data_IF_199450774230
#
_entry.id   IF_199450774230
#
_cell.length_a   1.000
_cell.length_b   1.000
_cell.length_c   1.000
_cell.angle_alpha   90.00
_cell.angle_beta   90.00
_cell.angle_gamma   90.00
#
_symmetry.space_group_name_H-M   'P 1'
#
loop_
_entity.id
_entity.type
_entity.pdbx_description
1 polymer ?
#
# COMPACT_ATOMS: atom_id res chain seq x y z
N UNK A 1 -24.43 47.84 -16.54
CA UNK A 1 -25.03 46.64 -15.27
C UNK A 1 -23.67 47.08 -14.69
N UNK A 2 -23.52 47.28 -13.46
CA UNK A 2 -23.06 47.03 -12.23
C UNK A 2 -23.17 46.41 -11.50
N UNK A 3 -22.41 44.98 -11.03
CA UNK A 3 -22.87 43.98 -10.09
C UNK A 3 -22.35 43.84 -8.95
N UNK A 4 -22.63 44.39 -7.40
CA UNK A 4 -21.75 44.74 -6.30
C UNK A 4 -21.60 43.27 -5.86
N UNK A 5 -20.49 42.73 -5.26
CA UNK A 5 -20.65 41.71 -4.36
C UNK A 5 -20.41 41.98 -3.31
N UNK A 6 -21.23 41.24 -2.13
CA UNK A 6 -21.62 41.35 -0.74
C UNK A 6 -20.69 40.17 -0.41
N UNK A 7 -19.67 40.49 0.31
CA UNK A 7 -19.07 39.80 0.98
C UNK A 7 -19.42 39.48 2.57
N UNK A 8 -19.68 38.25 2.85
CA UNK A 8 -20.43 37.62 4.26
C UNK A 8 -18.76 36.98 5.34
N UNK A 9 -18.48 38.10 6.19
CA UNK A 9 -17.97 37.79 6.89
C UNK A 9 -18.55 36.08 8.05
N UNK A 10 -18.01 34.90 8.07
CA UNK A 10 -18.01 34.09 9.41
C UNK A 10 -16.73 33.55 10.06
N UNK A 11 -17.41 33.97 11.16
CA UNK A 11 -15.98 33.90 12.48
C UNK A 11 -15.91 32.13 12.70
N UNK A 12 -15.20 31.80 13.34
CA UNK A 12 -14.37 31.04 13.74
C UNK A 12 -15.09 31.04 15.04
N UNK A 13 -15.87 29.84 15.24
CA UNK A 13 -16.09 29.65 17.20
C UNK A 13 -14.99 28.33 17.41
N UNK A 14 -14.28 28.54 18.25
CA UNK A 14 -13.32 27.52 18.83
C UNK A 14 -13.97 27.23 19.94
N UNK A 15 -14.36 25.50 20.39
CA UNK A 15 -14.63 24.73 20.96
C UNK A 15 -13.73 23.98 21.72
N UNK A 16 -12.70 24.21 22.71
CA UNK A 16 -11.68 23.28 23.49
C UNK A 16 -13.04 22.70 24.25
N UNK A 17 -12.47 21.27 24.07
CA UNK A 17 -13.11 20.00 25.40
C UNK A 17 -11.58 19.80 25.75
N UNK A 18 -11.34 19.40 26.66
CA UNK A 18 -10.72 19.05 27.84
C UNK A 18 -11.36 18.71 29.25
N UNK A 19 -11.42 17.89 29.40
CA UNK A 19 -11.45 16.72 30.42
C UNK A 19 -11.92 15.54 30.95
N UNK A 20 -11.66 14.26 31.43
CA UNK A 20 -11.15 14.11 33.05
C UNK A 20 -10.65 12.73 32.91
N UNK A 21 -9.59 12.75 33.70
CA UNK A 21 -9.26 11.26 34.50
C UNK A 21 -10.35 10.98 35.51
N UNK A 22 -10.50 9.25 35.29
CA UNK A 22 -11.02 8.50 36.26
C UNK A 22 -10.00 7.33 36.39
N UNK A 23 -9.04 7.39 37.81
CA UNK A 23 -8.84 6.47 37.84
C UNK A 23 -9.80 5.78 38.99
N UNK A 24 -9.79 4.51 38.90
CA UNK A 24 -10.26 3.62 40.42
C UNK A 24 -9.55 2.49 40.16
N UNK A 25 -9.32 2.89 41.21
CA UNK A 25 -8.67 1.15 42.07
C UNK A 25 -9.31 0.98 43.20
N UNK A 26 -9.74 -0.69 43.29
CA UNK A 26 -10.65 -0.76 44.88
C UNK A 26 -9.80 -2.55 44.90
N UNK A 27 -9.37 -2.11 46.46
CA UNK A 27 -8.34 -2.90 46.78
C UNK A 27 -9.46 -4.58 47.49
N UNK A 28 -8.70 -5.21 47.61
CA UNK A 28 -8.70 -6.29 48.65
C UNK A 28 -10.26 -6.90 49.02
N UNK A 29 -10.79 -7.88 48.50
CA UNK A 29 -11.09 -9.11 49.89
C UNK A 29 -10.73 -10.61 49.73
N UNK A 30 -10.17 -10.95 50.98
CA UNK A 30 -9.83 -12.10 51.14
C UNK A 30 -10.42 -13.26 51.72
N UNK A 31 -10.41 -14.48 51.35
CA UNK A 31 -10.63 -15.89 51.82
C UNK A 31 -9.96 -16.61 51.53
N UNK A 32 -9.99 -17.39 52.30
CA UNK A 32 -8.90 -17.97 52.96
C UNK A 32 -9.71 -19.93 52.50
N UNK A 33 -9.48 -20.97 51.82
CA UNK A 33 -9.27 -22.15 51.68
C UNK A 33 -8.63 -23.14 51.17
N UNK A 34 -7.89 -24.08 52.53
CA UNK A 34 -6.91 -24.90 52.50
C UNK A 34 -8.15 -26.00 51.72
N UNK A 35 -6.55 -27.04 50.77
CA UNK A 35 -6.94 -27.94 49.93
C UNK A 35 -5.75 -28.45 48.85
N UNK A 36 -5.07 -29.44 50.18
CA UNK A 36 -4.29 -30.29 49.32
C UNK A 36 -3.90 -30.69 47.92
N UNK A 37 -2.20 -30.95 47.89
CA UNK A 37 -1.32 -31.52 47.42
C UNK A 37 -1.83 -32.73 46.99
N UNK A 38 -1.03 -33.31 45.31
CA UNK A 38 -0.04 -33.95 45.22
C UNK A 38 1.10 -33.30 44.56
N UNK A 39 2.60 -33.67 44.54
CA UNK A 39 3.42 -33.35 44.30
C UNK A 39 3.26 -34.45 42.95
N UNK A 40 3.46 -33.82 41.46
CA UNK A 40 4.27 -34.48 40.71
C UNK A 40 5.17 -33.93 39.60
N UNK A 41 6.50 -34.00 40.43
CA UNK A 41 7.80 -33.22 39.49
C UNK A 41 7.76 -34.27 38.60
N UNK A 42 7.23 -33.60 37.16
CA UNK A 42 7.52 -33.70 35.76
C UNK A 42 8.80 -33.04 35.50
N UNK A 43 10.06 -33.86 35.35
CA UNK A 43 10.88 -33.14 34.86
C UNK A 43 10.62 -32.51 33.10
N UNK A 44 10.11 -31.06 32.78
CA UNK A 44 9.88 -30.61 31.51
C UNK A 44 11.45 -30.37 30.85
N UNK A 45 11.78 -31.36 30.22
CA UNK A 45 12.83 -31.62 29.49
C UNK A 45 12.72 -30.15 28.69
N UNK A 46 13.63 -28.76 28.65
CA UNK A 46 13.78 -27.51 27.90
C UNK A 46 13.71 -28.46 26.64
N UNK A 47 13.27 -28.06 26.06
CA UNK A 47 13.21 -27.89 24.48
C UNK A 47 14.11 -27.14 24.16
N UNK A 48 15.49 -26.87 23.72
CA UNK A 48 16.30 -25.84 23.24
C UNK A 48 15.74 -25.68 21.92
N UNK A 49 14.44 -24.69 22.19
CA UNK A 49 13.96 -23.76 20.93
C UNK A 49 14.93 -23.30 20.02
N UNK A 50 15.47 -23.97 18.62
CA UNK A 50 15.82 -23.28 17.92
C UNK A 50 16.39 -22.15 17.69
N UNK A 51 17.33 -21.23 17.64
CA UNK A 51 17.52 -19.89 17.66
C UNK A 51 17.17 -19.78 16.13
N UNK A 52 16.17 -19.37 15.43
CA UNK A 52 15.87 -19.30 14.19
C UNK A 52 16.65 -18.34 13.71
N UNK A 53 17.88 -18.24 13.05
CA UNK A 53 18.95 -18.15 12.45
C UNK A 53 18.28 -16.58 11.60
N UNK A 54 18.86 -15.52 11.97
CA UNK A 54 17.69 -14.09 11.41
C UNK A 54 18.47 -13.55 10.47
N UNK A 55 17.27 -13.87 9.43
CA UNK A 55 17.37 -14.07 8.09
C UNK A 55 18.38 -13.26 7.39
N UNK A 56 19.48 -13.84 6.46
CA UNK A 56 20.42 -12.77 5.85
C UNK A 56 20.49 -12.95 4.99
N UNK A 57 20.98 -11.56 4.03
CA UNK A 57 20.89 -11.26 2.25
C UNK A 57 20.14 -10.41 2.38
N UNK A 58 19.76 -9.92 1.01
CA UNK A 58 19.70 -8.59 0.41
C UNK A 58 17.51 -8.40 0.63
N UNK A 59 17.22 -7.49 0.78
CA UNK A 59 15.99 -6.92 0.62
C UNK A 59 15.38 -7.06 -1.03
N UNK A 60 14.34 -7.24 -1.19
CA UNK A 60 13.43 -7.51 -2.92
C UNK A 60 12.56 -6.33 -2.73
N UNK A 61 13.16 -5.47 -4.44
CA UNK A 61 12.40 -4.47 -4.67
C UNK A 61 11.68 -5.08 -5.75
N UNK A 62 10.13 -4.73 -5.87
CA UNK A 62 9.05 -4.65 -6.79
C UNK A 62 8.85 -3.13 -6.91
N UNK A 63 9.55 -2.48 -8.71
CA UNK A 63 8.93 -0.89 -8.63
C UNK A 63 8.19 -0.73 -9.28
N UNK A 64 6.74 0.23 -9.15
CA UNK A 64 5.89 0.42 -9.64
C UNK A 64 5.86 2.09 -10.08
N UNK A 65 5.65 2.52 -11.38
CA UNK A 65 5.26 3.90 -11.67
C UNK A 65 3.74 4.31 -11.43
N UNK A 66 2.89 4.51 -11.04
CA UNK A 66 1.91 5.35 -11.18
C UNK A 66 1.53 6.41 -11.14
N UNK A 67 2.86 7.44 -11.00
CA UNK A 67 2.69 9.18 -11.06
C UNK A 67 2.36 9.82 -12.37
N UNK A 68 1.76 10.65 -12.18
CA UNK A 68 1.22 11.65 -13.66
C UNK A 68 2.39 12.66 -13.55
N UNK A 69 2.65 13.27 -14.74
CA UNK A 69 3.62 14.18 -15.20
C UNK A 69 4.86 14.14 -15.33
N UNK A 70 5.09 12.60 -14.99
CA UNK A 70 6.85 12.33 -15.24
C UNK A 70 7.07 10.97 -16.42
N UNK A 71 7.79 10.88 -17.02
CA UNK A 71 7.44 9.96 -18.27
C UNK A 71 8.43 8.56 -18.16
N UNK A 72 9.31 9.03 -17.20
CA UNK A 72 9.79 7.51 -17.04
C UNK A 72 10.85 7.78 -15.45
N UNK A 73 11.33 6.82 -14.33
CA UNK A 73 11.85 6.86 -13.43
C UNK A 73 12.93 6.14 -13.39
N UNK A 74 14.06 6.65 -12.43
CA UNK A 74 15.22 5.60 -12.12
C UNK A 74 14.99 5.59 -10.56
N UNK A 75 14.85 4.95 -10.21
CA UNK A 75 15.33 4.32 -8.57
C UNK A 75 16.46 4.58 -8.28
N UNK A 76 16.96 5.69 -7.33
CA UNK A 76 18.44 5.61 -6.41
C UNK A 76 18.41 5.29 -5.18
N UNK A 77 19.52 4.26 -4.60
CA UNK A 77 19.93 3.91 -3.15
C UNK A 77 20.64 4.84 -2.66
N UNK A 78 20.91 5.66 -1.66
CA UNK A 78 21.95 6.17 -1.40
C UNK A 78 22.40 6.96 -2.50
N UNK A 79 21.50 7.76 -3.15
CA UNK A 79 22.14 8.57 -4.62
C UNK A 79 22.65 8.23 -5.77
N UNK A 80 22.89 6.38 -5.91
CA UNK A 80 22.94 5.91 -6.82
C UNK A 80 21.97 5.19 -7.67
N UNK A 81 21.84 5.39 -8.78
CA UNK A 81 20.84 4.49 -9.26
C UNK A 81 21.13 3.05 -9.29
N UNK A 82 20.16 2.23 -9.37
CA UNK A 82 19.96 0.98 -9.98
C UNK A 82 20.22 0.47 -11.31
N UNK A 83 21.30 0.11 -11.46
CA UNK A 83 21.85 -0.18 -13.27
C UNK A 83 20.77 -1.18 -13.31
N UNK A 84 20.72 -2.15 -13.05
CA UNK A 84 19.98 -3.61 -12.89
C UNK A 84 18.24 -3.22 -13.27
N UNK A 85 18.11 -1.79 -13.37
CA UNK A 85 16.40 -1.63 -13.42
C UNK A 85 16.24 -0.36 -14.60
N UNK A 86 16.30 -1.02 -15.68
CA UNK A 86 15.56 0.32 -16.84
C UNK A 86 14.69 1.14 -15.71
N UNK A 87 15.24 2.26 -16.46
CA UNK A 87 13.89 3.39 -16.37
C UNK A 87 12.50 3.03 -16.23
N UNK A 88 11.59 3.73 -15.48
CA UNK A 88 10.04 2.50 -15.35
C UNK A 88 9.43 3.83 -15.99
N UNK A 89 8.09 3.15 -17.15
CA UNK A 89 7.47 3.80 -17.18
C UNK A 89 5.70 3.90 -16.91
N UNK A 90 5.54 5.06 -16.86
CA UNK A 90 3.98 4.89 -15.94
C UNK A 90 3.27 4.26 -16.30
N UNK A 91 2.33 3.38 -15.64
CA UNK A 91 0.85 2.58 -15.91
C UNK A 91 1.60 1.48 -17.46
N UNK A 92 2.76 0.61 -17.34
CA UNK A 92 3.52 0.29 -18.36
C UNK A 92 3.09 -0.99 -18.03
N UNK A 93 2.41 -1.87 -17.05
CA UNK A 93 2.35 -3.15 -16.70
C UNK A 93 3.81 -4.07 -16.22
N UNK A 94 4.69 -3.29 -16.95
CA UNK A 94 6.19 -3.87 -16.49
C UNK A 94 6.85 -3.70 -15.31
N UNK A 95 6.57 -3.94 -13.79
CA UNK A 95 7.24 -3.53 -12.89
C UNK A 95 9.49 -3.77 -13.11
N UNK A 96 9.23 -2.64 -12.54
CA UNK A 96 11.37 -3.08 -12.25
C UNK A 96 11.19 -4.00 -10.94
N UNK A 97 12.40 -4.76 -11.17
CA UNK A 97 12.80 -5.71 -9.97
C UNK A 97 14.28 -5.44 -9.70
N UNK A 98 14.86 -5.41 -7.96
CA UNK A 98 16.12 -5.42 -7.78
C UNK A 98 16.06 -6.09 -6.04
N UNK A 99 17.40 -6.16 -6.24
CA UNK A 99 17.83 -6.82 -4.85
C UNK A 99 18.81 -5.96 -4.56
N UNK A 100 18.36 -5.42 -3.09
CA UNK A 100 19.22 -4.38 -2.78
C UNK A 100 19.66 -4.75 -1.22
N UNK A 101 20.65 -3.94 -0.51
CA UNK A 101 21.15 -3.92 0.32
C UNK A 101 19.78 -3.93 2.02
N UNK A 102 19.74 -4.66 2.89
CA UNK A 102 18.91 -4.76 3.61
C UNK A 102 19.40 -3.70 4.59
N UNK A 103 18.83 -3.08 5.54
CA UNK A 103 19.15 -1.96 6.49
C UNK A 103 18.71 -0.47 6.69
N UNK A 104 18.96 0.50 6.79
CA UNK A 104 19.05 1.66 6.64
C UNK A 104 19.49 2.34 5.15
N UNK A 105 18.26 3.50 4.86
CA UNK A 105 18.88 3.34 3.03
C UNK A 105 17.91 4.63 3.26
N UNK A 106 18.33 5.93 2.04
CA UNK A 106 17.54 6.46 1.27
C UNK A 106 17.02 6.25 0.12
N UNK A 107 16.02 5.88 -0.26
CA UNK A 107 15.12 5.60 -1.60
C UNK A 107 14.66 6.99 -2.13
N UNK A 108 15.40 7.29 -3.64
CA UNK A 108 14.80 8.20 -4.47
C UNK A 108 14.25 8.13 -5.69
N UNK A 109 14.15 9.15 -6.32
CA UNK A 109 13.40 8.46 -8.09
C UNK A 109 13.66 9.63 -8.68
N UNK A 110 14.22 9.78 -9.74
CA UNK A 110 14.53 10.76 -10.55
C UNK A 110 14.15 10.23 -12.10
N UNK A 111 13.94 11.58 -13.29
CA UNK A 111 13.68 11.26 -14.39
C UNK A 111 15.25 10.59 -14.88
N UNK A 112 15.29 9.58 -15.73
CA UNK A 112 16.39 9.28 -16.42
C UNK A 112 17.28 10.75 -16.61
N UNK A 113 19.08 10.71 -17.49
CA UNK A 113 19.69 11.58 -17.88
C UNK A 113 19.23 11.88 -19.32
N UNK A 114 19.10 13.21 -19.96
CA UNK A 114 19.13 13.24 -21.19
C UNK A 114 18.93 12.95 -22.28
N UNK A 115 20.64 12.30 -22.01
CA UNK A 115 21.44 10.88 -23.21
C UNK A 115 21.62 9.78 -22.19
N UNK A 116 22.00 9.03 -22.70
CA UNK A 116 22.64 7.66 -22.05
C UNK A 116 24.22 7.76 -22.38
N UNK A 117 24.90 9.25 -22.38
CA UNK A 117 26.26 8.98 -22.50
C UNK A 117 27.16 8.60 -21.07
N UNK A 118 27.64 8.07 -20.55
CA UNK A 118 28.38 8.25 -19.61
C UNK A 118 29.12 9.13 -18.81
N UNK A 119 28.69 10.21 -19.61
CA UNK A 119 29.29 11.61 -18.60
C UNK A 119 27.96 12.00 -18.25
N UNK A 120 26.26 11.91 -18.70
CA UNK A 120 25.06 12.52 -18.60
C UNK A 120 25.13 12.78 -17.28
N UNK A 121 24.72 13.99 -17.10
CA UNK A 121 24.44 14.54 -15.69
C UNK A 121 22.77 13.93 -14.87
N UNK A 122 23.03 13.29 -13.84
CA UNK A 122 21.99 12.93 -13.12
C UNK A 122 21.14 14.00 -13.09
N UNK A 123 19.88 13.78 -13.29
CA UNK A 123 18.93 15.11 -12.85
C UNK A 123 18.69 14.81 -11.24
N UNK A 124 18.29 15.77 -10.71
CA UNK A 124 18.13 15.89 -9.09
C UNK A 124 17.00 15.33 -8.90
N UNK A 125 16.91 14.24 -7.90
CA UNK A 125 15.14 13.67 -6.91
C UNK A 125 14.30 14.33 -7.24
N UNK A 126 13.17 13.54 -7.69
CA UNK A 126 11.89 14.46 -7.65
C UNK A 126 11.76 14.26 -6.13
N UNK A 127 11.56 13.46 -5.63
CA UNK A 127 11.10 12.50 -4.12
C UNK A 127 11.97 11.58 -3.39
N UNK A 128 12.79 11.50 -2.05
CA UNK A 128 13.16 11.09 -1.57
C UNK A 128 12.89 10.55 0.02
N UNK A 129 13.06 8.86 -0.09
CA UNK A 129 11.93 8.54 1.48
C UNK A 129 13.00 7.81 2.41
N UNK A 130 13.62 7.97 3.39
CA UNK A 130 14.29 7.12 4.35
C UNK A 130 13.38 5.74 4.74
N UNK A 131 14.19 4.52 4.49
CA UNK A 131 13.97 3.30 4.90
C UNK A 131 14.75 2.55 5.49
N UNK A 132 13.62 1.44 5.97
CA UNK A 132 14.53 0.49 7.07
C UNK A 132 14.20 -0.72 5.85
N UNK A 133 14.85 -1.50 5.62
CA UNK A 133 14.52 -3.48 4.84
C UNK A 133 14.74 -3.85 5.87
N UNK A 134 14.16 -5.05 5.81
CA UNK A 134 14.58 -6.45 6.44
C UNK A 134 15.35 -7.49 5.85
N UNK A 135 16.18 -7.77 5.81
CA UNK A 135 16.77 -8.89 5.19
C UNK A 135 15.59 -9.79 4.77
N UNK A 136 16.06 -10.53 3.63
CA UNK A 136 15.03 -11.68 3.29
C UNK A 136 13.98 -10.77 2.65
N UNK A 137 13.74 -10.02 3.01
CA UNK A 137 11.76 -9.36 3.07
C UNK A 137 11.36 -8.85 1.67
N UNK A 138 10.49 -8.96 0.89
CA UNK A 138 10.58 -8.23 -0.42
C UNK A 138 8.95 -7.06 -0.10
N UNK A 139 9.13 -6.15 -1.45
CA UNK A 139 9.04 -4.84 -0.77
C UNK A 139 8.44 -4.76 -2.19
N UNK A 140 7.59 -4.03 -2.12
CA UNK A 140 6.41 -3.21 -3.09
C UNK A 140 6.71 -1.85 -3.18
N UNK A 141 7.69 -0.73 -4.07
CA UNK A 141 7.90 0.27 -3.65
C UNK A 141 7.07 1.21 -5.19
N UNK A 142 6.09 2.11 -4.64
CA UNK A 142 5.06 2.53 -5.40
C UNK A 142 5.73 4.19 -5.51
N UNK A 143 5.65 4.70 -6.85
CA UNK A 143 5.42 6.13 -7.08
C UNK A 143 4.31 6.11 -7.61
N UNK A 144 3.34 7.38 -6.77
CA UNK A 144 2.17 7.82 -7.00
C UNK A 144 1.75 9.12 -6.83
N UNK A 145 0.89 10.07 -7.31
CA UNK A 145 0.76 11.20 -7.27
C UNK A 145 1.05 12.17 -8.61
N UNK A 146 0.93 13.61 -8.31
CA UNK A 146 1.32 14.30 -9.71
C UNK A 146 2.24 15.15 -8.86
N UNK A 147 3.13 14.84 -9.96
CA UNK A 147 4.71 15.97 -10.35
C UNK A 147 4.14 17.19 -11.07
N UNK A 148 4.78 18.55 -10.92
CA UNK A 148 4.51 19.58 -11.54
C UNK A 148 3.49 20.46 -10.73
N UNK A 149 2.92 21.88 -11.56
CA UNK A 149 2.03 22.75 -10.90
C UNK A 149 0.95 21.78 -10.45
N UNK A 150 0.48 21.21 -11.74
CA UNK A 150 -0.85 20.48 -11.20
C UNK A 150 -1.27 19.83 -9.57
N UNK A 151 0.20 19.29 -9.07
CA UNK A 151 0.28 18.44 -7.59
C UNK A 151 -0.73 19.73 -6.13
N UNK A 152 -0.98 21.17 -6.84
CA UNK A 152 -1.71 21.97 -5.67
C UNK A 152 -3.28 21.66 -5.76
N UNK A 153 -3.62 20.56 -6.99
CA UNK A 153 -4.76 20.24 -7.05
C UNK A 153 -5.41 18.69 -6.80
N UNK A 154 -4.26 17.81 -6.82
CA UNK A 154 -4.36 17.06 -6.37
C UNK A 154 -3.18 16.40 -5.17
N UNK A 155 -2.79 15.23 -4.82
CA UNK A 155 -2.02 14.71 -3.96
C UNK A 155 -0.30 14.82 -5.01
N UNK A 156 0.83 15.71 -4.14
CA UNK A 156 1.87 15.30 -4.89
C UNK A 156 2.62 14.38 -4.66
N UNK A 157 3.02 14.00 -6.32
CA UNK A 157 4.45 13.03 -6.64
C UNK A 157 5.02 12.17 -4.99
N UNK A 158 4.71 11.12 -4.74
CA UNK A 158 5.16 10.63 -3.27
C UNK A 158 5.62 8.57 -3.34
N UNK A 159 6.60 8.44 -2.74
CA UNK A 159 7.29 7.24 -3.02
C UNK A 159 6.69 6.47 -1.78
N UNK A 160 6.47 5.27 -2.47
CA UNK A 160 5.77 4.29 -1.02
C UNK A 160 6.19 3.05 -0.86
N UNK A 161 6.67 2.56 0.12
CA UNK A 161 6.98 1.26 0.49
C UNK A 161 6.29 0.53 1.42
N UNK A 162 5.90 -0.48 0.62
CA UNK A 162 4.81 -1.31 1.25
C UNK A 162 5.38 -2.74 1.11
N UNK A 163 5.62 -3.30 2.32
CA UNK A 163 6.17 -4.63 2.99
C UNK A 163 5.26 -5.47 2.13
N UNK A 164 5.73 -7.08 1.44
CA UNK A 164 4.63 -7.96 0.90
C UNK A 164 4.26 -9.20 1.69
N UNK A 165 4.66 -8.84 3.31
CA UNK A 165 3.96 -9.90 4.14
C UNK A 165 2.50 -9.75 4.38
N UNK A 166 2.63 -11.10 4.24
CA UNK A 166 1.16 -11.89 4.36
C UNK A 166 1.00 -13.00 4.88
N UNK A 167 -0.33 -13.58 5.36
CA UNK A 167 -0.75 -14.79 5.52
C UNK A 167 0.16 -16.10 5.08
N UNK A 168 1.02 -16.52 5.67
CA UNK A 168 1.81 -17.92 5.02
C UNK A 168 1.19 -18.96 4.14
N UNK A 169 0.02 -19.13 4.66
CA UNK A 169 -0.74 -20.20 4.06
C UNK A 169 -2.00 -19.58 3.12
N UNK A 170 -2.45 -20.11 2.36
CA UNK A 170 -3.41 -19.67 1.37
C UNK A 170 -4.54 -21.08 1.09
N UNK A 171 -6.22 -20.67 1.89
CA UNK A 171 -6.73 -21.72 1.68
C UNK A 171 -6.73 -22.14 0.46
N UNK A 172 -6.83 -23.37 -0.13
CA UNK A 172 -7.24 -24.13 -1.20
C UNK A 172 -8.15 -23.27 -2.11
N UNK A 173 -8.09 -22.81 -3.73
CA UNK A 173 -9.03 -22.98 -4.28
C UNK A 173 -9.34 -20.94 -3.96
N UNK A 174 -8.74 -20.18 -2.99
CA UNK A 174 -8.64 -18.90 -2.44
C UNK A 174 -7.65 -18.21 -2.79
N UNK A 175 -7.77 -16.86 -2.87
CA UNK A 175 -7.00 -15.72 -3.23
C UNK A 175 -6.29 -15.05 -2.27
N UNK A 176 -5.51 -14.12 -1.71
CA UNK A 176 -5.07 -13.51 -0.78
C UNK A 176 -4.81 -12.14 -1.92
N UNK A 177 -6.21 -11.92 -1.84
CA UNK A 177 -6.23 -10.56 -2.04
C UNK A 177 -6.10 -9.08 -1.36
N UNK A 178 -5.00 -8.02 -1.78
CA UNK A 178 -4.92 -6.60 -1.15
C UNK A 178 -5.01 -5.70 -1.96
N UNK A 179 -5.60 -4.46 -1.44
CA UNK A 179 -5.39 -3.17 -2.65
C UNK A 179 -4.30 -2.50 -2.05
N UNK A 180 -3.79 -1.82 -2.88
CA UNK A 180 -2.91 -0.56 -2.73
C UNK A 180 -3.38 0.98 -3.58
N UNK A 181 -3.53 1.86 -2.82
CA UNK A 181 -4.34 3.35 -3.33
C UNK A 181 -3.18 4.24 -3.76
N UNK A 182 -3.01 4.33 -4.89
CA UNK A 182 -2.17 5.22 -5.63
C UNK A 182 -2.95 6.06 -6.41
N UNK A 183 -4.42 6.32 -6.65
CA UNK A 183 -5.00 7.43 -7.02
C UNK A 183 -5.01 8.86 -6.50
N UNK A 184 -4.37 9.92 -7.48
CA UNK A 184 -3.94 11.20 -6.67
C UNK A 184 -5.08 11.65 -6.24
N UNK A 185 -6.10 11.88 -6.59
CA UNK A 185 -7.37 12.65 -6.59
C UNK A 185 -8.36 11.47 -5.97
N UNK A 186 -8.51 10.49 -6.10
CA UNK A 186 -9.02 9.90 -5.52
C UNK A 186 -9.43 9.89 -3.81
N UNK A 187 -10.69 9.84 -3.19
CA UNK A 187 -10.75 9.32 -1.35
C UNK A 187 -9.89 8.71 -1.16
N UNK A 188 -10.05 8.31 0.24
CA UNK A 188 -9.87 7.09 0.53
C UNK A 188 -11.09 5.95 -0.08
N UNK A 189 -10.65 4.64 -0.04
CA UNK A 189 -11.41 3.66 -0.91
C UNK A 189 -11.72 2.84 -0.24
N UNK A 190 -13.19 2.79 -0.37
CA UNK A 190 -13.95 1.10 0.41
C UNK A 190 -14.00 0.46 -1.29
N UNK A 191 -13.95 -0.81 -0.58
CA UNK A 191 -13.21 -1.92 -2.39
C UNK A 191 -13.96 -2.92 -1.37
N UNK A 192 -15.39 -2.99 -2.19
CA UNK A 192 -16.04 -4.94 -2.54
C UNK A 192 -15.26 -5.48 -3.87
N UNK A 193 -15.43 -6.74 -3.75
CA UNK A 193 -15.45 -8.01 -4.20
C UNK A 193 -16.61 -8.76 -4.07
N UNK A 194 -17.50 -9.21 -5.00
CA UNK A 194 -18.98 -10.08 -5.31
C UNK A 194 -18.29 -10.65 -6.63
N UNK A 195 -19.22 -11.86 -6.57
CA UNK A 195 -19.60 -13.00 -7.55
C UNK A 195 -20.99 -12.67 -8.08
N UNK A 196 -20.78 -12.60 -9.40
CA UNK A 196 -22.57 -12.00 -9.87
C UNK A 196 -23.47 -13.97 -9.26
N UNK A 197 -24.36 -12.99 -8.67
CA UNK A 197 -25.47 -14.08 -7.93
C UNK A 197 -24.81 -14.35 -6.31
N UNK A 198 -23.95 -13.83 -5.89
CA UNK A 198 -23.12 -13.84 -4.44
C UNK A 198 -22.90 -12.67 -3.55
N UNK A 199 -23.87 -12.56 -2.23
CA UNK A 199 -23.52 -11.46 -1.66
C UNK A 199 -22.55 -11.17 -0.73
N UNK A 200 -21.80 -12.23 -0.83
CA UNK A 200 -20.42 -12.29 -0.52
C UNK A 200 -19.47 -11.05 -0.35
N UNK A 201 -19.51 -10.09 -0.03
CA UNK A 201 -18.66 -8.80 -0.42
C UNK A 201 -17.36 -8.93 0.41
N UNK A 202 -16.45 -8.98 -0.29
CA UNK A 202 -15.06 -8.37 0.61
C UNK A 202 -15.50 -7.22 0.69
N UNK A 203 -14.72 -6.54 2.02
CA UNK A 203 -14.74 -5.25 2.85
C UNK A 203 -13.46 -4.64 2.78
N UNK A 204 -12.81 -4.02 2.25
CA UNK A 204 -11.59 -3.46 2.31
C UNK A 204 -11.80 -2.14 3.00
N UNK A 205 -12.34 -1.21 3.73
CA UNK A 205 -12.63 -0.46 4.83
C UNK A 205 -11.69 0.80 4.50
N UNK A 206 -11.90 2.02 4.03
CA UNK A 206 -11.10 3.28 4.07
C UNK A 206 -9.17 3.08 3.69
N UNK A 207 -9.08 2.24 2.92
CA UNK A 207 -7.84 2.27 2.15
C UNK A 207 -7.19 3.48 1.79
N UNK A 208 -6.48 4.22 2.41
CA UNK A 208 -5.99 5.64 2.20
C UNK A 208 -4.84 5.90 1.19
N UNK A 209 -4.39 6.77 0.66
CA UNK A 209 -3.80 7.07 -0.93
C UNK A 209 -2.23 6.58 -0.13
N UNK A 210 -1.58 5.65 -1.10
CA UNK A 210 -0.28 5.31 -0.34
C UNK A 210 -0.45 4.04 0.35
N UNK A 211 -1.36 3.72 0.75
CA UNK A 211 -1.25 2.29 1.71
C UNK A 211 -2.02 1.26 0.93
N UNK A 212 -1.12 0.23 1.82
CA UNK A 212 -1.94 -1.13 1.28
C UNK A 212 -3.37 -1.96 2.42
N UNK A 213 -4.16 -2.13 2.36
CA UNK A 213 -5.30 -3.31 3.06
C UNK A 213 -4.07 -3.95 3.41
N UNK A 214 -5.12 -4.78 4.51
CA UNK A 214 -4.43 -5.91 4.89
C UNK A 214 -4.62 -7.33 3.17
N UNK A 215 -4.22 -8.57 3.73
CA UNK A 215 -4.85 -9.48 2.66
C UNK A 215 -5.58 -10.02 3.46
N UNK A 216 -6.40 -10.65 2.58
CA UNK A 216 -7.89 -10.96 2.85
C UNK A 216 -8.46 -12.10 1.51
N UNK A 217 -8.67 -13.76 2.71
CA UNK A 217 -9.35 -14.30 1.23
C UNK A 217 -10.37 -14.03 0.54
N UNK A 218 -10.19 -14.39 -0.81
CA UNK A 218 -11.65 -14.53 -1.31
C UNK A 218 -11.36 -15.31 -2.38
N UNK A 219 -12.63 -15.73 -3.00
CA UNK A 219 -12.86 -16.88 -4.08
C UNK A 219 -12.07 -16.75 -4.86
N UNK A 220 -11.32 -17.92 -5.58
CA UNK A 220 -10.83 -17.31 -7.14
C UNK A 220 -11.89 -17.72 -7.96
N UNK A 221 -11.49 -16.99 -9.17
CA UNK A 221 -12.29 -17.06 -10.22
C UNK A 221 -12.70 -15.43 -10.61
N UNK A 222 -13.67 -15.51 -11.52
CA UNK A 222 -13.65 -13.83 -11.99
C UNK A 222 -15.10 -13.21 -10.80
N UNK A 223 -14.44 -12.44 -10.36
CA UNK A 223 -14.71 -11.53 -9.57
C UNK A 223 -14.96 -9.72 -10.38
N UNK A 224 -16.65 -9.38 -9.67
CA UNK A 224 -16.71 -8.05 -9.66
C UNK A 224 -16.35 -7.14 -9.08
N UNK A 225 -14.70 -6.41 -8.50
CA UNK A 225 -14.67 -5.38 -7.88
C UNK A 225 -15.04 -4.09 -8.08
N UNK A 226 -15.52 -3.13 -7.30
CA UNK A 226 -16.16 -1.88 -7.09
C UNK A 226 -14.83 -1.22 -6.20
N UNK A 227 -14.44 0.06 -6.38
CA UNK A 227 -14.11 0.77 -5.90
C UNK A 227 -14.59 2.00 -5.30
N UNK A 228 -15.00 2.54 -4.30
CA UNK A 228 -15.97 3.15 -3.95
C UNK A 228 -15.48 4.52 -2.97
N UNK A 229 -16.04 5.41 -2.67
CA UNK A 229 -15.37 6.29 -1.38
C UNK A 229 -15.75 5.64 -0.56
N UNK A 230 -14.71 5.36 0.56
CA UNK A 230 -14.61 5.42 2.03
C UNK A 230 -15.42 6.45 3.01
N UNK A 231 -15.25 7.93 2.68
CA UNK A 231 -16.55 8.76 3.16
C UNK A 231 -17.71 8.45 2.99
N UNK A 232 -18.01 8.51 1.74
CA UNK A 232 -19.75 8.28 1.93
C UNK A 232 -20.11 6.39 0.80
N UNK A 233 -20.11 5.50 1.38
CA UNK A 233 -20.81 4.63 1.15
C UNK A 233 -21.94 4.00 0.07
N UNK A 234 -22.86 5.20 -0.03
CA UNK A 234 -23.85 5.24 -0.90
C UNK A 234 -23.66 5.45 -2.37
N UNK A 235 -21.97 6.60 -2.36
CA UNK A 235 -21.66 6.45 -3.69
C UNK A 235 -21.40 5.85 -4.79
N UNK A 236 -21.89 6.30 -6.22
CA UNK A 236 -21.82 5.27 -7.54
C UNK A 236 -19.94 4.68 -6.87
N UNK A 237 -19.68 3.63 -7.34
CA UNK A 237 -17.93 3.86 -7.97
C UNK A 237 -17.18 4.55 -8.57
N UNK A 238 -16.20 4.83 -7.84
CA UNK A 238 -15.84 5.75 -8.81
C UNK A 238 -14.85 5.02 -9.53
N UNK A 239 -14.57 3.67 -9.61
CA UNK A 239 -14.14 2.65 -10.64
C UNK A 239 -14.15 1.36 -10.48
N UNK A 240 -14.97 0.06 -11.54
CA UNK A 240 -15.17 -1.18 -11.33
C UNK A 240 -14.66 -1.77 -12.64
N UNK A 241 -13.91 -2.90 -11.63
CA UNK A 241 -13.79 -4.35 -12.81
C UNK A 241 -15.01 -5.34 -13.49
N UNK A 242 -15.33 -5.41 -13.95
CA UNK A 242 -16.18 -6.41 -14.87
C UNK A 242 -15.47 -7.54 -14.77
N UNK A 243 -15.22 -8.91 -14.06
CA UNK A 243 -15.05 -9.65 -14.65
C UNK A 243 -12.88 -10.04 -14.36
N UNK A 244 -12.91 -9.14 -12.91
CA UNK A 244 -11.63 -9.67 -12.65
C UNK A 244 -11.44 -11.04 -12.42
N UNK A 245 -10.36 -11.73 -12.71
CA UNK A 245 -9.94 -13.09 -13.08
C UNK A 245 -8.79 -13.33 -12.04
N UNK A 246 -8.80 -14.12 -10.45
CA UNK A 246 -8.74 -13.77 -9.31
C UNK A 246 -7.86 -15.26 -9.57
N UNK A 247 -6.40 -15.80 -9.76
CA UNK A 247 -5.55 -17.01 -9.47
C UNK A 247 -5.89 -17.81 -8.20
N UNK A 248 -6.01 -19.50 -8.40
CA UNK A 248 -6.20 -19.49 -7.55
C UNK A 248 -5.06 -19.92 -6.66
N UNK A 249 -4.65 -20.28 -4.90
CA UNK A 249 -3.88 -20.34 -4.66
C UNK A 249 -2.72 -19.31 -4.97
N UNK A 250 -2.79 -18.38 -5.32
CA UNK A 250 -2.05 -17.02 -5.23
C UNK A 250 -2.31 -15.70 -4.16
N UNK A 251 -0.73 -14.81 -4.15
CA UNK A 251 -1.35 -13.35 -3.55
C UNK A 251 -1.76 -12.57 -4.88
N UNK A 252 -2.41 -11.76 -4.43
CA UNK A 252 -2.60 -10.90 -5.88
C UNK A 252 -2.81 -9.10 -4.64
N UNK A 253 -1.89 -8.80 -5.54
CA UNK A 253 -1.75 -6.85 -5.24
C UNK A 253 -2.76 -5.85 -6.18
N UNK A 254 -3.74 -5.75 -5.61
CA UNK A 254 -4.55 -4.54 -6.77
C UNK A 254 -4.07 -3.18 -6.53
N UNK A 255 -3.52 -2.78 -7.87
CA UNK A 255 -3.24 -1.61 -7.77
C UNK A 255 -4.02 -0.75 -8.73
N UNK A 256 -4.64 0.64 -7.31
CA UNK A 256 -5.32 1.51 -8.37
C UNK A 256 -4.81 2.89 -8.51
N UNK A 257 -4.30 3.20 -9.52
CA UNK A 257 -3.16 4.14 -9.89
C UNK A 257 -4.30 5.00 -11.00
N UNK A 258 -3.71 6.34 -10.96
CA UNK A 258 -4.28 7.28 -11.65
C UNK A 258 -4.79 8.48 -11.36
N UNK A 259 -5.94 9.07 -12.04
CA UNK A 259 -6.75 10.15 -11.83
C UNK A 259 -8.33 9.79 -11.88
N UNK A 260 -9.27 9.88 -10.86
CA UNK A 260 -10.47 10.00 -11.10
C UNK A 260 -11.20 11.48 -12.15
N UNK A 261 -11.64 10.92 -13.48
CA UNK A 261 -12.59 12.08 -13.96
C UNK A 261 -11.18 12.42 -14.94
N UNK A 262 -10.01 12.11 -14.96
CA UNK A 262 -8.96 12.78 -16.21
C UNK A 262 -8.82 11.66 -17.23
N UNK A 263 -8.87 12.29 -18.33
CA UNK A 263 -9.16 11.82 -20.03
C UNK A 263 -7.56 11.66 -20.16
N UNK A 264 -6.62 12.09 -19.95
CA UNK A 264 -5.21 11.92 -20.16
C UNK A 264 -4.37 10.81 -19.11
N UNK A 265 -4.98 10.60 -17.81
CA UNK A 265 -4.33 10.04 -16.72
C UNK A 265 -5.58 9.29 -15.78
N UNK A 266 -6.18 8.78 -17.00
CA UNK A 266 -7.86 7.81 -16.16
C UNK A 266 -6.91 6.92 -14.98
N UNK A 267 -8.11 6.46 -13.81
CA UNK A 267 -8.03 5.65 -13.32
C UNK A 267 -7.63 4.09 -13.86
N UNK A 268 -6.62 3.70 -13.44
CA UNK A 268 -6.38 2.12 -14.07
C UNK A 268 -6.01 1.22 -12.86
N UNK A 269 -6.73 0.02 -12.75
CA UNK A 269 -6.72 -1.10 -12.25
C UNK A 269 -5.42 -1.73 -12.74
N UNK A 270 -4.27 -2.76 -11.89
CA UNK A 270 -3.28 -3.26 -12.11
C UNK A 270 -3.59 -4.60 -11.15
N UNK A 271 -4.12 -5.68 -11.94
CA UNK A 271 -3.79 -6.62 -11.00
C UNK A 271 -2.13 -7.38 -10.99
N UNK A 272 -1.24 -7.52 -9.95
CA UNK A 272 0.25 -8.13 -10.03
C UNK A 272 0.03 -9.14 -8.70
N UNK A 273 0.81 -10.22 -9.33
CA UNK A 273 0.93 -11.58 -8.51
C UNK A 273 2.83 -11.30 -7.64
N UNK A 274 2.69 -11.32 -6.37
CA UNK A 274 4.48 -11.58 -6.51
C UNK A 274 5.35 -11.98 -6.79
N UNK A 275 6.60 -11.74 -7.60
CA UNK A 275 7.19 -12.89 -8.04
C UNK A 275 7.07 -12.69 -9.90
N UNK A 276 5.57 -12.14 -9.97
CA UNK A 276 5.62 -11.86 -11.83
C UNK A 276 6.27 -10.65 -11.70
N UNK A 277 6.72 -11.15 -12.96
CA UNK A 277 7.83 -9.63 -14.38
C UNK A 277 6.91 -9.04 -14.51
N UNK A 278 5.11 -9.39 -15.03
CA UNK A 278 3.80 -8.53 -15.61
C UNK A 278 2.74 -8.25 -14.70
N UNK A 279 2.45 -7.10 -14.90
CA UNK A 279 1.05 -6.70 -13.58
C UNK A 279 0.07 -6.98 -15.25
N UNK A 280 -1.17 -7.24 -15.01
CA UNK A 280 -1.93 -7.24 -15.98
C UNK A 280 -3.26 -5.87 -15.56
N UNK A 281 -3.24 -4.79 -16.34
CA UNK A 281 -4.18 -3.74 -16.44
C UNK A 281 -5.52 -5.06 -16.80
N UNK A 282 -6.80 -4.09 -15.79
CA UNK A 282 -8.29 -4.45 -15.96
C UNK A 282 -9.16 -3.19 -16.33
#
# INVERSE_FOLDING_TARGET
MNVSYHVSKATPRWVLLALMVAVVATACDKEKAEGEAPSTSGEQEADAGEEEEAPTGPARLTLVHGGVGVDALRVLVNGKPLEEVEPIKPFSGKPGSAEIPAGSLLLAVAPPPVDDSPSAVQPPPLVTKPVTLTAGASYLVLVAGVYGERAREDRPLSLFVVPEEGPAEIESGKTLLRVVHGAANAPPLDVTSSRAGDDSALALVNVGFGKASAFHPVSAGPELLEFRSGLDASAAPIYAAQNAVLAPDTRTTLLLLGKSGSEEHPLRLWLWTPGSETARAL
#
